data_IF_844756145715
#
_entry.id   IF_844756145715
#
_cell.length_a   1.000
_cell.length_b   1.000
_cell.length_c   1.000
_cell.angle_alpha   90.00
_cell.angle_beta   90.00
_cell.angle_gamma   90.00
#
_symmetry.space_group_name_H-M   'P 1'
#
loop_
_entity.id
_entity.type
_entity.pdbx_description
1 polymer ?
#
# COMPACT_ATOMS: atom_id res chain seq x y z
N UNK A 1 -15.64 21.59 22.60
CA UNK A 1 -16.17 20.25 22.05
C UNK A 1 -14.76 19.87 20.85
N UNK A 2 -14.35 18.80 21.33
CA UNK A 2 -13.13 18.43 20.67
C UNK A 2 -13.19 17.32 19.67
N UNK A 3 -12.44 18.05 18.46
CA UNK A 3 -12.35 17.12 17.35
C UNK A 3 -11.78 16.01 17.65
N UNK A 4 -11.96 14.80 17.11
CA UNK A 4 -11.22 13.82 17.69
C UNK A 4 -10.61 13.19 16.06
N UNK A 5 -9.17 13.25 16.00
CA UNK A 5 -8.57 13.24 14.79
C UNK A 5 -8.27 11.42 14.24
N UNK A 6 -9.24 11.16 13.57
CA UNK A 6 -9.66 10.10 13.25
C UNK A 6 -9.93 10.35 11.49
N UNK A 7 -9.13 9.28 10.85
CA UNK A 7 -8.98 9.46 9.20
C UNK A 7 -10.19 8.69 8.81
N UNK A 8 -11.58 8.94 9.34
CA UNK A 8 -13.06 8.03 8.23
C UNK A 8 -12.44 8.71 7.37
N UNK A 9 -13.13 7.77 5.79
CA UNK A 9 -13.31 8.09 4.43
C UNK A 9 -14.59 9.29 4.77
N UNK A 10 -14.53 10.49 4.38
CA UNK A 10 -15.74 11.40 4.24
C UNK A 10 -16.17 10.89 4.13
N UNK A 11 -17.35 9.42 4.77
CA UNK A 11 -18.76 9.85 4.21
C UNK A 11 -19.82 10.73 4.39
N UNK A 12 -19.88 11.88 3.24
CA UNK A 12 -20.50 12.71 3.63
C UNK A 12 -22.03 12.85 3.84
N UNK A 13 -22.26 13.95 4.46
CA UNK A 13 -23.93 13.92 4.95
C UNK A 13 -24.80 13.86 3.64
N UNK A 14 -23.99 13.36 3.00
CA UNK A 14 -25.11 13.61 1.48
C UNK A 14 -24.59 11.97 0.26
N UNK A 15 -25.54 11.14 0.45
CA UNK A 15 -25.15 9.71 -0.10
C UNK A 15 -25.12 9.94 -1.97
N UNK A 16 -24.72 10.81 -2.11
CA UNK A 16 -24.65 10.88 -3.79
C UNK A 16 -22.96 11.03 -4.51
N UNK A 17 -22.24 11.14 -3.86
CA UNK A 17 -21.01 11.18 -4.49
C UNK A 17 -19.71 10.95 -3.15
N UNK A 18 -19.02 9.97 -3.23
CA UNK A 18 -17.56 10.21 -2.76
C UNK A 18 -16.54 10.42 -3.48
N UNK A 19 -15.39 12.15 -2.88
CA UNK A 19 -14.64 13.00 -3.50
C UNK A 19 -13.85 12.25 -4.08
N UNK A 20 -14.59 11.38 -5.26
CA UNK A 20 -13.38 10.88 -6.63
C UNK A 20 -13.07 11.93 -7.44
N UNK A 21 -11.77 11.72 -7.90
CA UNK A 21 -11.08 12.26 -9.12
C UNK A 21 -12.00 11.41 -10.38
N UNK A 22 -11.77 11.83 -11.39
CA UNK A 22 -12.11 11.21 -12.67
C UNK A 22 -11.15 10.00 -12.93
N UNK A 23 -10.07 10.25 -12.32
CA UNK A 23 -8.70 9.52 -12.42
C UNK A 23 -9.03 8.85 -10.96
N UNK A 24 -9.51 7.50 -10.62
CA UNK A 24 -9.35 6.97 -9.42
C UNK A 24 -8.77 5.97 -9.92
N UNK A 25 -7.99 4.46 -9.21
CA UNK A 25 -7.62 3.34 -8.94
C UNK A 25 -8.89 2.47 -8.82
N UNK A 26 -9.44 2.97 -7.71
CA UNK A 26 -10.60 2.28 -7.42
C UNK A 26 -11.86 1.93 -8.14
N UNK A 27 -11.94 2.75 -8.54
CA UNK A 27 -12.93 3.08 -10.25
C UNK A 27 -12.87 1.88 -11.28
N UNK A 28 -11.09 1.23 -11.06
CA UNK A 28 -10.36 1.16 -12.35
C UNK A 28 -11.28 -0.77 -12.26
N UNK A 29 -11.36 -1.35 -13.08
CA UNK A 29 -11.11 -2.92 -13.08
C UNK A 29 -10.03 -3.11 -12.18
N UNK A 30 -9.90 -4.62 -11.58
CA UNK A 30 -8.84 -5.10 -10.86
C UNK A 30 -8.40 -6.23 -12.37
N UNK A 31 -7.79 -5.30 -13.27
CA UNK A 31 -6.66 -5.71 -14.06
C UNK A 31 -5.38 -5.12 -13.72
N UNK A 32 -4.37 -6.06 -13.93
CA UNK A 32 -3.31 -5.91 -13.95
C UNK A 32 -2.34 -5.26 -15.38
N UNK A 33 -3.00 -5.42 -16.41
CA UNK A 33 -2.97 -4.15 -17.36
C UNK A 33 -3.57 -2.86 -17.04
N UNK A 34 -4.66 -2.94 -16.41
CA UNK A 34 -5.25 -1.28 -16.48
C UNK A 34 -4.11 -0.57 -15.25
N UNK A 35 -4.31 -1.38 -14.50
CA UNK A 35 -3.73 -1.07 -12.56
C UNK A 35 -1.78 -0.39 -13.01
N UNK A 36 -1.53 -1.09 -14.21
CA UNK A 36 -0.10 -0.63 -14.62
C UNK A 36 0.07 0.65 -15.51
N UNK A 37 -1.00 1.11 -15.65
CA UNK A 37 -1.13 2.61 -16.45
C UNK A 37 -1.01 3.12 -15.30
N UNK A 38 -2.13 3.31 -14.09
CA UNK A 38 -2.04 3.69 -13.22
C UNK A 38 -0.38 4.17 -12.65
N UNK A 39 -0.20 2.88 -12.15
CA UNK A 39 1.24 2.95 -11.87
C UNK A 39 2.45 3.98 -12.51
N UNK A 40 2.39 3.98 -14.46
CA UNK A 40 2.95 4.25 -15.17
C UNK A 40 2.52 6.11 -15.16
N UNK A 41 1.40 6.23 -15.21
CA UNK A 41 0.96 8.09 -15.19
C UNK A 41 1.59 8.43 -13.72
N UNK A 42 1.91 7.78 -12.57
CA UNK A 42 2.31 8.02 -10.97
C UNK A 42 3.69 8.29 -11.93
N UNK A 43 4.60 7.26 -12.26
CA UNK A 43 5.88 7.54 -12.83
C UNK A 43 6.33 8.48 -13.59
N UNK A 44 5.60 8.79 -14.47
CA UNK A 44 5.94 10.00 -15.16
C UNK A 44 5.41 11.41 -14.74
N UNK A 45 5.01 11.37 -13.58
CA UNK A 45 4.53 12.56 -12.59
C UNK A 45 5.61 12.81 -11.80
N UNK A 46 6.28 11.63 -11.41
CA UNK A 46 7.14 11.03 -10.43
C UNK A 46 8.68 12.14 -11.23
N UNK A 47 8.70 11.68 -12.36
CA UNK A 47 10.52 11.76 -13.24
C UNK A 47 9.99 12.92 -13.49
N UNK A 48 9.08 13.69 -13.51
CA UNK A 48 8.72 14.99 -14.31
C UNK A 48 8.97 16.25 -12.96
N UNK A 49 8.46 15.90 -11.30
CA UNK A 49 8.13 16.47 -10.82
C UNK A 49 8.96 15.84 -9.28
N UNK A 50 10.17 15.71 -9.87
CA UNK A 50 10.82 14.85 -8.50
C UNK A 50 10.62 15.94 -7.19
N UNK A 51 10.11 16.60 -6.56
CA UNK A 51 9.86 17.15 -5.52
C UNK A 51 8.75 16.34 -4.68
N UNK A 52 7.84 15.71 -5.42
CA UNK A 52 6.65 15.36 -5.33
C UNK A 52 6.94 13.75 -4.43
N UNK A 53 7.84 12.81 -5.11
CA UNK A 53 8.39 12.09 -4.73
C UNK A 53 8.34 11.46 -3.07
N UNK A 54 8.95 12.59 -1.98
CA UNK A 54 8.48 12.39 -0.55
C UNK A 54 7.37 12.61 -0.05
N UNK A 55 6.41 13.11 -0.83
CA UNK A 55 4.78 13.75 -0.60
C UNK A 55 4.28 12.00 -0.78
N UNK A 56 4.35 11.70 -1.95
CA UNK A 56 4.16 10.42 -2.68
C UNK A 56 4.32 9.16 -1.51
N UNK A 57 5.08 9.35 -0.99
CA UNK A 57 6.29 8.24 0.17
C UNK A 57 5.00 8.56 1.52
N UNK A 58 4.70 9.89 2.03
CA UNK A 58 4.16 10.03 2.77
C UNK A 58 2.40 9.43 3.14
N UNK A 59 2.06 10.24 1.77
CA UNK A 59 0.80 9.48 1.42
C UNK A 59 0.80 8.07 1.25
N UNK A 60 1.21 7.45 0.62
CA UNK A 60 1.24 5.90 0.89
C UNK A 60 1.55 5.43 2.26
N UNK A 61 2.28 6.13 3.01
CA UNK A 61 2.22 5.45 4.75
C UNK A 61 0.64 5.92 5.18
N UNK A 62 0.08 6.57 4.92
CA UNK A 62 -1.03 7.20 5.49
C UNK A 62 -2.01 6.01 5.10
N UNK A 63 -2.01 5.79 3.52
CA UNK A 63 -2.91 5.30 3.32
C UNK A 63 -3.15 3.28 3.44
N UNK A 64 -2.04 3.27 4.01
CA UNK A 64 -1.58 2.17 4.58
C UNK A 64 -1.96 2.14 6.12
N UNK A 65 -1.65 2.92 7.03
CA UNK A 65 -2.87 2.96 7.83
C UNK A 65 -4.21 2.96 8.16
N UNK A 66 -4.31 3.31 7.32
CA UNK A 66 -5.95 3.32 6.65
C UNK A 66 -6.62 2.09 6.24
N UNK A 67 -6.54 1.17 6.14
CA UNK A 67 -6.59 -0.30 4.81
C UNK A 67 -7.90 -0.75 5.53
N UNK A 68 -8.43 -1.00 6.56
CA UNK A 68 -9.92 -1.11 7.59
C UNK A 68 -10.73 0.13 6.67
N UNK A 69 -10.32 1.00 6.27
CA UNK A 69 -11.74 1.73 5.76
C UNK A 69 -11.71 1.47 4.19
N UNK A 70 -10.91 0.52 3.54
CA UNK A 70 -11.34 0.09 2.40
C UNK A 70 -12.14 -1.40 1.66
N UNK A 71 -12.82 -1.57 0.77
CA UNK A 71 -13.17 -2.97 0.62
C UNK A 71 -11.83 -3.66 0.36
N UNK A 72 -12.42 -5.12 0.68
CA UNK A 72 -11.16 -6.12 -0.13
C UNK A 72 -10.48 -5.95 -1.60
N UNK A 73 -11.57 -5.61 -2.46
CA UNK A 73 -11.28 -5.37 -3.76
C UNK A 73 -10.20 -3.99 -3.96
N UNK A 74 -10.49 -3.07 -2.94
CA UNK A 74 -9.92 -1.76 -3.12
C UNK A 74 -7.94 -2.43 -2.50
N UNK A 75 -8.28 -2.77 -1.28
CA UNK A 75 -7.03 -2.76 -0.94
C UNK A 75 -6.09 -3.99 -2.04
N UNK A 76 -6.99 -5.12 -2.40
CA UNK A 76 -5.83 -5.54 -3.95
C UNK A 76 -5.72 -4.85 -4.59
N UNK A 77 -6.58 -3.45 -5.58
CA UNK A 77 -5.65 -2.30 -6.51
C UNK A 77 -5.02 -1.87 -5.82
N UNK A 78 -4.71 -1.76 -4.66
CA UNK A 78 -3.61 -0.58 -4.07
C UNK A 78 -2.42 -1.60 -3.72
N UNK A 79 -2.97 -2.44 -3.15
CA UNK A 79 -1.40 -3.91 -2.96
C UNK A 79 -0.78 -3.85 -4.41
N UNK A 80 -1.66 -4.33 -5.37
CA UNK A 80 -1.10 -4.79 -7.20
C UNK A 80 -0.38 -3.07 -7.34
N UNK A 81 -0.79 -2.09 -7.15
CA UNK A 81 -0.45 -0.89 -7.72
C UNK A 81 0.78 -0.57 -6.97
N UNK A 82 0.95 -0.20 -5.93
CA UNK A 82 2.02 -0.09 -4.91
C UNK A 82 3.00 -0.99 -4.94
N UNK A 83 3.15 -2.48 -5.60
CA UNK A 83 3.67 -3.79 -5.56
C UNK A 83 4.90 -3.03 -7.52
N UNK A 84 4.18 -2.42 -8.32
CA UNK A 84 4.69 -2.01 -9.69
C UNK A 84 5.54 -0.65 -9.32
N UNK A 85 5.06 0.23 -8.38
CA UNK A 85 5.83 1.18 -8.06
C UNK A 85 7.20 1.47 -7.12
N UNK A 86 6.92 0.07 -6.11
CA UNK A 86 7.55 -0.18 -5.43
C UNK A 86 9.09 -1.03 -6.74
N UNK A 87 9.05 -1.91 -7.29
CA UNK A 87 9.27 -2.10 -8.16
C UNK A 87 10.28 -1.66 -8.94
N UNK A 88 9.21 -0.42 -9.58
CA UNK A 88 10.29 1.22 -10.27
C UNK A 88 11.06 1.89 -10.14
N UNK A 89 10.90 1.58 -8.33
CA UNK A 89 11.25 2.75 -7.43
C UNK A 89 11.10 3.91 -7.57
N UNK A 90 9.57 4.01 -7.70
CA UNK A 90 9.22 5.39 -7.18
C UNK A 90 8.21 5.49 -5.83
N UNK A 91 8.20 4.50 -5.18
CA UNK A 91 8.10 4.43 -3.73
C UNK A 91 8.98 3.31 -3.10
N UNK A 92 9.59 3.55 -2.04
CA UNK A 92 10.70 2.84 -0.96
C UNK A 92 9.62 1.74 -0.60
N UNK A 93 10.17 0.81 -0.50
CA UNK A 93 9.44 -0.45 0.17
C UNK A 93 9.29 -0.03 1.60
N UNK A 94 9.96 0.53 2.13
CA UNK A 94 9.93 1.07 3.41
C UNK A 94 8.39 1.43 4.15
N UNK A 95 7.57 1.88 2.77
CA UNK A 95 5.98 2.34 3.13
C UNK A 95 5.52 0.98 4.00
N UNK A 96 5.71 0.05 3.29
CA UNK A 96 5.25 -1.52 4.02
C UNK A 96 4.89 -1.22 5.35
N UNK A 97 6.34 -1.11 6.18
CA UNK A 97 5.52 -1.11 7.65
C UNK A 97 5.00 -0.37 8.14
N UNK A 98 4.44 0.97 7.66
CA UNK A 98 3.18 1.42 8.29
C UNK A 98 1.97 0.71 8.59
N UNK A 99 2.00 -0.28 7.02
CA UNK A 99 0.78 -1.43 7.32
C UNK A 99 0.59 -2.07 9.06
N UNK A 100 2.03 -2.23 9.19
CA UNK A 100 2.17 -3.18 10.51
C UNK A 100 1.93 -2.64 11.95
N UNK A 101 0.22 -2.22 11.70
CA UNK A 101 -0.27 -1.51 12.74
C UNK A 101 -0.84 -2.42 13.65
N UNK A 102 -0.73 -2.53 15.35
CA UNK A 102 -1.17 -3.67 16.08
C UNK A 102 -2.86 -3.92 15.34
N UNK A 103 -3.27 -3.02 15.29
CA UNK A 103 -5.30 -3.33 14.68
C UNK A 103 -4.76 -4.07 13.82
N UNK A 104 -4.78 -4.01 12.58
CA UNK A 104 -4.35 -4.26 10.94
C UNK A 104 -3.93 -5.47 11.08
N UNK A 105 -2.70 -5.67 12.02
CA UNK A 105 -2.14 -7.07 12.12
C UNK A 105 -3.05 -8.02 12.71
N UNK A 106 -3.46 -7.76 13.80
CA UNK A 106 -4.77 -8.64 14.85
C UNK A 106 -6.25 -9.20 13.82
N UNK A 107 -6.39 -7.52 12.76
CA UNK A 107 -7.38 -7.96 12.05
C UNK A 107 -7.49 -8.64 10.46
N UNK A 108 -5.90 -9.25 10.60
CA UNK A 108 -5.31 -9.93 9.21
C UNK A 108 -5.20 -9.05 8.13
N UNK A 109 -5.44 -7.89 8.15
CA UNK A 109 -5.59 -6.95 6.95
C UNK A 109 -4.33 -6.46 6.60
N UNK A 110 -3.12 -6.31 7.44
CA UNK A 110 -1.79 -6.03 7.13
C UNK A 110 -0.89 -7.30 6.45
N UNK A 111 -1.21 -8.73 6.92
CA UNK A 111 -0.70 -9.75 6.18
C UNK A 111 -1.35 -10.05 4.91
N UNK A 112 -2.47 -9.53 4.92
CA UNK A 112 -2.82 -9.76 3.26
C UNK A 112 -2.52 -8.52 2.19
N UNK A 113 -2.51 -7.57 2.78
CA UNK A 113 -1.58 -6.52 2.24
C UNK A 113 -0.32 -6.85 1.64
N UNK A 114 0.10 -7.45 2.80
CA UNK A 114 2.28 -7.63 2.41
C UNK A 114 1.68 -8.72 0.95
N UNK A 115 1.20 -9.94 1.61
CA UNK A 115 0.68 -10.67 0.28
C UNK A 115 0.43 -10.63 -0.88
N UNK A 116 -0.62 -10.02 -1.11
CA UNK A 116 -1.25 -9.00 -2.28
C UNK A 116 0.11 -8.55 -3.11
N UNK A 117 0.53 -7.50 -2.18
CA UNK A 117 1.88 -7.00 -2.86
C UNK A 117 3.24 -8.09 -3.28
N UNK A 118 3.32 -9.16 -2.52
CA UNK A 118 3.99 -9.81 -2.80
C UNK A 118 4.07 -10.90 -4.06
N UNK A 119 3.09 -11.10 -3.82
CA UNK A 119 2.44 -12.23 -5.17
C UNK A 119 2.64 -11.45 -6.57
N UNK A 120 1.80 -10.10 -6.06
CA UNK A 120 1.89 -9.11 -7.40
C UNK A 120 3.11 -8.96 -8.19
N UNK A 121 4.08 -8.85 -6.98
CA UNK A 121 5.68 -8.60 -7.41
C UNK A 121 6.29 -10.35 -8.51
N UNK A 122 6.12 -11.41 -7.31
CA UNK A 122 6.29 -12.42 -8.54
C UNK A 122 5.46 -12.73 -9.58
N UNK A 123 4.61 -12.03 -10.15
CA UNK A 123 4.22 -12.27 -11.30
C UNK A 123 4.30 -11.49 -12.49
N UNK A 124 4.78 -10.06 -11.52
CA UNK A 124 6.17 -9.11 -12.60
C UNK A 124 7.04 -8.69 -12.32
N UNK A 125 8.00 -9.50 -12.01
CA UNK A 125 9.34 -9.65 -11.46
C UNK A 125 10.06 -10.42 -11.13
N UNK A 126 11.42 -10.69 -11.31
CA UNK A 126 12.48 -11.64 -11.01
C UNK A 126 12.25 -11.45 -9.32
N UNK A 127 11.87 -13.11 -9.00
CA UNK A 127 11.86 -13.31 -7.66
C UNK A 127 12.90 -13.37 -6.58
N UNK A 128 14.35 -13.15 -7.31
CA UNK A 128 15.46 -12.51 -6.29
C UNK A 128 15.51 -11.39 -6.43
N UNK A 129 14.90 -10.35 -7.11
CA UNK A 129 14.66 -9.07 -6.77
C UNK A 129 14.25 -8.67 -5.54
N UNK A 130 12.93 -9.44 -4.99
CA UNK A 130 12.43 -9.13 -3.88
C UNK A 130 12.76 -9.18 -2.54
N UNK A 131 13.58 -10.23 -2.35
CA UNK A 131 14.59 -10.46 -1.08
C UNK A 131 15.24 -9.38 -0.50
N UNK A 132 15.98 -8.60 -1.61
CA UNK A 132 17.02 -7.39 -1.87
C UNK A 132 15.99 -6.46 -2.03
N UNK A 133 14.88 -6.06 -2.04
CA UNK A 133 14.14 -5.10 -1.68
C UNK A 133 13.72 -5.37 -0.28
N UNK A 134 13.14 -6.65 -0.03
CA UNK A 134 12.52 -6.58 1.39
C UNK A 134 13.66 -6.35 3.04
N UNK A 135 14.33 -7.21 2.33
CA UNK A 135 15.77 -6.28 3.10
C UNK A 135 16.28 -5.02 3.62
N UNK A 136 16.56 -4.60 2.71
CA UNK A 136 16.73 -3.25 2.39
C UNK A 136 15.33 -2.24 3.26
N UNK A 137 14.53 -2.42 2.98
CA UNK A 137 12.92 -2.22 3.51
C UNK A 137 13.01 -2.49 5.09
N UNK A 138 14.08 -3.22 5.53
CA UNK A 138 14.07 -3.83 6.91
C UNK A 138 13.08 -4.82 7.64
N UNK A 139 12.36 -5.99 7.00
CA UNK A 139 11.70 -6.75 7.14
C UNK A 139 12.48 -8.29 7.76
N UNK A 140 14.12 -7.60 7.54
CA UNK A 140 14.46 -9.07 8.08
C UNK A 140 14.78 -8.93 9.91
N UNK A 141 14.77 -7.68 10.31
CA UNK A 141 14.66 -7.68 11.47
C UNK A 141 13.51 -8.28 12.43
N UNK A 142 12.11 -7.81 11.46
CA UNK A 142 10.67 -7.51 12.05
C UNK A 142 10.51 -8.90 12.23
N UNK A 143 10.47 -9.66 11.06
CA UNK A 143 10.03 -10.98 11.41
C UNK A 143 10.45 -11.96 12.03
N UNK A 144 11.64 -12.03 12.36
CA UNK A 144 12.50 -12.92 12.92
C UNK A 144 12.23 -12.59 14.70
N UNK A 145 11.87 -10.99 15.05
CA UNK A 145 11.54 -10.56 16.37
C UNK A 145 9.89 -11.00 16.25
N UNK A 146 9.35 -11.28 15.88
CA UNK A 146 7.54 -11.50 16.09
C UNK A 146 7.87 -13.27 15.97
N UNK A 147 8.64 -13.90 16.04
CA UNK A 147 8.20 -15.74 15.63
C UNK A 147 8.77 -16.23 17.18
N UNK A 148 9.69 -15.44 17.57
CA UNK A 148 10.45 -15.71 18.76
C UNK A 148 9.55 -15.64 20.01
N UNK A 149 8.44 -14.72 19.76
CA UNK A 149 7.47 -14.75 20.70
C UNK A 149 6.57 -15.32 20.53
N UNK A 150 6.52 -16.43 19.41
CA UNK A 150 5.15 -17.51 19.53
C UNK A 150 6.22 -19.03 19.91
N UNK A 151 7.05 -18.67 20.11
CA UNK A 151 7.89 -20.27 20.60
C UNK A 151 7.86 -20.45 21.90
N UNK A 152 6.95 -19.89 22.69
CA UNK A 152 7.09 -19.97 24.59
C UNK A 152 5.67 -20.38 24.56
N UNK A 153 5.25 -20.85 24.54
CA UNK A 153 4.22 -22.03 25.11
C UNK A 153 4.32 -23.46 24.77
#
# INVERSE_FOLDING_TARGET
MDAAPGGTLIVDVDSAKPSQTDVCVFSAPNNMEVLKNYAQLITKLIRRYKYLEKTLEEEFKKVLMFLKGFSAENRQKLARVLAVLIAGGQVPASVLQSALQDHLVKDGLALQCLLDVLQTWLDERDPSTLWAVLRKAGFDSRLMVRVGHYSSF
#
